data_IF_303199722212
#
_entry.id   IF_303199722212
#
_cell.length_a   1.000
_cell.length_b   1.000
_cell.length_c   1.000
_cell.angle_alpha   90.00
_cell.angle_beta   90.00
_cell.angle_gamma   90.00
#
_symmetry.space_group_name_H-M   'P 1'
#
loop_
_entity.id
_entity.type
_entity.pdbx_description
1 polymer ?
#
# COMPACT_ATOMS: atom_id res chain seq x y z
N UNK A 1 -21.21 -1.15 -45.03
CA UNK A 1 -20.84 -2.60 -43.90
C UNK A 1 -19.15 -1.98 -43.63
N UNK A 2 -18.10 -1.97 -44.10
CA UNK A 2 -16.76 -1.73 -43.73
C UNK A 2 -16.41 -0.54 -43.11
N UNK A 3 -17.86 0.63 -42.59
CA UNK A 3 -17.32 1.70 -41.50
C UNK A 3 -17.83 1.47 -40.48
N UNK A 4 -19.06 0.48 -40.47
CA UNK A 4 -19.41 -0.39 -39.04
C UNK A 4 -18.31 -1.58 -38.77
N UNK A 5 -17.32 -2.30 -39.57
CA UNK A 5 -16.46 -3.10 -39.00
C UNK A 5 -14.99 -2.38 -38.75
N UNK A 6 -15.27 -1.15 -39.06
CA UNK A 6 -14.27 -0.46 -38.81
C UNK A 6 -14.19 0.21 -37.35
N UNK A 7 -15.36 0.80 -37.26
CA UNK A 7 -15.69 1.51 -36.36
C UNK A 7 -15.76 0.43 -34.71
N UNK A 8 -15.93 -1.08 -35.27
CA UNK A 8 -15.99 -2.06 -34.14
C UNK A 8 -14.86 -1.86 -33.99
N UNK A 9 -13.43 -2.45 -34.70
CA UNK A 9 -12.65 -2.81 -34.63
C UNK A 9 -11.77 -1.48 -33.69
N UNK A 10 -12.18 -0.50 -34.23
CA UNK A 10 -11.33 0.92 -33.70
C UNK A 10 -11.94 0.80 -31.78
N UNK A 11 -13.13 0.14 -31.65
CA UNK A 11 -13.56 0.55 -29.75
C UNK A 11 -12.86 -0.79 -29.71
N UNK A 12 -12.67 -2.00 -30.16
CA UNK A 12 -12.23 -2.87 -29.35
C UNK A 12 -10.37 -2.46 -29.26
N UNK A 13 -9.62 -2.27 -29.89
CA UNK A 13 -9.08 -1.30 -29.65
C UNK A 13 -8.55 -0.44 -28.72
N UNK A 14 -9.61 0.37 -28.44
CA UNK A 14 -9.77 0.89 -27.33
C UNK A 14 -9.77 0.80 -25.73
N UNK A 15 -10.54 -0.78 -26.16
CA UNK A 15 -10.94 -1.68 -25.00
C UNK A 15 -9.64 -2.16 -24.31
N UNK A 16 -9.50 -2.60 -25.67
CA UNK A 16 -7.83 -3.23 -25.17
C UNK A 16 -6.46 -2.63 -24.76
N UNK A 17 -6.14 -1.53 -24.93
CA UNK A 17 -5.78 -0.19 -24.29
C UNK A 17 -5.91 -0.23 -22.95
N UNK A 18 -7.96 0.05 -22.61
CA UNK A 18 -8.24 -0.01 -21.44
C UNK A 18 -7.69 -0.66 -20.49
N UNK A 19 -7.81 -1.91 -21.12
CA UNK A 19 -7.27 -3.01 -20.02
C UNK A 19 -6.48 -3.04 -19.93
N UNK A 20 -5.20 -2.84 -20.71
CA UNK A 20 -3.51 -3.15 -20.23
C UNK A 20 -2.95 -1.41 -19.51
N UNK A 21 -4.31 -0.50 -19.93
CA UNK A 21 -3.52 0.86 -18.69
C UNK A 21 -4.44 0.12 -17.31
N UNK A 22 -5.28 -0.62 -17.26
CA UNK A 22 -6.25 -0.38 -15.72
C UNK A 22 -4.97 -1.74 -15.23
N UNK A 23 -4.51 -2.55 -16.10
CA UNK A 23 -3.90 -3.75 -15.43
C UNK A 23 -2.61 -2.98 -14.83
N UNK A 24 -1.73 -2.29 -15.64
CA UNK A 24 -0.65 -1.48 -15.46
C UNK A 24 -0.96 -0.82 -14.22
N UNK A 25 -2.29 0.00 -13.88
CA UNK A 25 -2.22 0.70 -12.91
C UNK A 25 -2.63 -0.15 -11.31
N UNK A 26 -3.20 -0.96 -11.58
CA UNK A 26 -3.69 -2.30 -10.62
C UNK A 26 -2.37 -2.55 -9.95
N UNK A 27 -1.42 -3.10 -10.85
CA UNK A 27 0.09 -3.56 -10.61
C UNK A 27 0.99 -2.44 -9.61
N UNK A 28 0.50 -1.52 -10.31
CA UNK A 28 1.38 0.01 -9.49
C UNK A 28 0.70 0.03 -8.28
N UNK A 29 -0.66 0.09 -7.72
CA UNK A 29 -1.43 -0.18 -6.92
C UNK A 29 -1.38 -0.85 -5.49
N UNK A 30 -1.17 -2.23 -6.57
CA UNK A 30 -0.41 -3.42 -5.42
C UNK A 30 0.61 -2.98 -4.83
N UNK A 31 1.79 -2.96 -5.69
CA UNK A 31 2.73 -2.50 -5.24
C UNK A 31 3.10 -1.22 -3.85
N UNK A 32 2.06 -0.43 -4.35
CA UNK A 32 2.56 0.78 -3.34
C UNK A 32 1.39 0.24 -1.98
N UNK A 33 0.60 -0.65 -2.04
CA UNK A 33 -0.22 -1.13 -0.94
C UNK A 33 1.12 -1.78 -0.30
N UNK A 34 1.35 -2.94 -0.45
CA UNK A 34 2.52 -3.88 -0.13
C UNK A 34 3.51 -3.08 0.44
N UNK A 35 4.25 -1.61 -0.15
CA UNK A 35 5.12 -0.82 0.31
C UNK A 35 4.66 -0.32 1.84
N UNK A 36 2.91 0.28 1.73
CA UNK A 36 2.69 1.07 2.74
C UNK A 36 2.43 0.08 3.68
N UNK A 37 1.83 -1.26 3.85
CA UNK A 37 1.60 -1.90 4.59
C UNK A 37 3.07 -2.45 5.59
N UNK A 38 4.25 -2.57 4.66
CA UNK A 38 5.78 -2.38 5.10
C UNK A 38 6.03 -1.45 5.88
N UNK A 39 5.43 -0.72 6.12
CA UNK A 39 6.16 0.75 6.78
C UNK A 39 5.08 0.71 8.11
N UNK A 40 3.61 0.57 7.63
CA UNK A 40 2.75 0.27 8.91
C UNK A 40 3.35 -0.89 10.02
N UNK A 41 4.07 -2.07 9.54
CA UNK A 41 4.59 -2.74 10.32
C UNK A 41 5.40 -2.41 10.90
N UNK A 42 6.61 -1.92 10.33
CA UNK A 42 7.80 -1.05 10.90
C UNK A 42 7.45 -0.26 11.81
N UNK A 43 6.38 1.12 11.60
CA UNK A 43 6.54 1.98 12.82
C UNK A 43 5.86 1.15 14.24
N UNK A 44 4.87 0.27 13.59
CA UNK A 44 4.36 -0.72 14.44
C UNK A 44 5.21 -1.32 16.01
N UNK A 45 6.64 -1.53 14.99
CA UNK A 45 7.49 -2.68 15.51
C UNK A 45 8.49 -1.49 16.47
N UNK A 46 8.20 -0.72 16.07
CA UNK A 46 8.92 0.45 16.29
C UNK A 46 8.16 1.45 17.76
N UNK A 47 7.05 1.56 17.94
CA UNK A 47 5.73 1.71 18.57
C UNK A 47 6.24 0.70 19.99
N UNK A 48 5.82 -0.15 19.54
CA UNK A 48 5.78 -1.27 20.43
C UNK A 48 7.42 -1.87 21.01
N UNK A 49 8.69 -1.40 20.77
CA UNK A 49 9.69 -1.19 21.32
C UNK A 49 10.18 0.36 22.03
N UNK A 50 9.74 1.49 21.78
CA UNK A 50 9.40 2.40 22.62
C UNK A 50 8.94 2.26 23.44
N UNK A 51 7.43 1.74 23.76
CA UNK A 51 6.74 1.14 24.76
C UNK A 51 7.84 0.81 25.58
N UNK A 52 7.50 -0.31 25.62
CA UNK A 52 8.71 -1.56 26.18
C UNK A 52 10.30 -0.94 26.93
N UNK A 53 10.58 -0.31 26.22
CA UNK A 53 11.81 0.86 27.02
C UNK A 53 11.24 2.31 27.86
N UNK A 54 10.10 2.34 27.31
CA UNK A 54 9.70 3.87 28.88
C UNK A 54 9.27 2.99 29.88
N UNK A 55 8.31 1.71 29.43
CA UNK A 55 8.07 0.69 30.80
C UNK A 55 9.18 0.17 31.86
N UNK A 56 10.22 -0.49 30.90
CA UNK A 56 11.56 -0.83 31.54
C UNK A 56 12.07 0.31 32.48
N UNK A 57 12.00 1.59 31.96
CA UNK A 57 12.57 2.93 32.53
C UNK A 57 11.38 3.07 33.95
N UNK A 58 10.49 3.05 33.83
CA UNK A 58 9.09 3.21 34.90
C UNK A 58 9.89 2.21 35.77
N UNK A 59 9.90 1.13 35.90
CA UNK A 59 10.50 -0.21 36.18
C UNK A 59 11.47 0.26 37.34
N UNK A 60 12.26 0.86 36.57
CA UNK A 60 14.06 1.16 37.42
C UNK A 60 14.03 2.49 38.46
N UNK A 61 12.72 2.93 38.13
CA UNK A 61 12.76 4.58 38.93
C UNK A 61 12.13 3.75 40.58
N UNK A 62 13.20 4.15 41.37
CA UNK A 62 12.52 3.01 42.99
C UNK A 62 11.41 4.34 43.58
N UNK A 63 10.43 3.25 43.95
CA UNK A 63 9.47 3.59 44.57
C UNK A 63 9.91 4.62 45.64
N UNK A 64 9.22 5.97 46.40
CA UNK A 64 9.63 6.77 47.14
C UNK A 64 10.61 7.63 47.38
N UNK A 65 10.90 7.42 46.44
CA UNK A 65 12.06 9.09 45.90
C UNK A 65 11.60 10.06 45.28
N UNK A 66 9.99 10.03 45.21
CA UNK A 66 9.43 10.98 44.67
C UNK A 66 9.08 12.40 46.24
#
# INVERSE_FOLDING_TARGET
MESELNALESKIQQIAQLCQNLRAENQKLRQQIAAATGEQKLLAERMTQARTRIETLLEKIPEGEA
#
